data_IF_806506134517
#
_entry.id   IF_806506134517
#
_cell.length_a   1.000
_cell.length_b   1.000
_cell.length_c   1.000
_cell.angle_alpha   90.00
_cell.angle_beta   90.00
_cell.angle_gamma   90.00
#
_symmetry.space_group_name_H-M   'P 1'
#
loop_
_entity.id
_entity.type
_entity.pdbx_description
1 polymer ?
#
# COMPACT_ATOMS: atom_id res chain seq x y z
N UNK A 1 4.37 -10.46 -63.71
CA UNK A 1 4.76 -9.08 -62.62
C UNK A 1 4.05 -8.90 -61.34
N UNK A 2 4.26 -9.95 -60.46
CA UNK A 2 3.20 -10.00 -59.46
C UNK A 2 4.28 -10.34 -58.08
N UNK A 3 5.37 -11.19 -58.57
CA UNK A 3 6.63 -11.01 -57.37
C UNK A 3 7.15 -9.96 -56.95
N UNK A 4 7.40 -8.96 -57.69
CA UNK A 4 8.21 -7.59 -56.81
C UNK A 4 7.49 -6.80 -55.72
N UNK A 5 5.54 -6.92 -55.79
CA UNK A 5 4.72 -6.62 -55.04
C UNK A 5 5.02 -6.76 -53.82
N UNK A 6 4.71 -8.53 -53.44
CA UNK A 6 4.76 -9.58 -52.36
C UNK A 6 6.17 -8.91 -51.83
N UNK A 7 7.26 -9.01 -51.91
CA UNK A 7 8.68 -9.28 -51.49
C UNK A 7 9.11 -7.57 -50.96
N UNK A 8 8.54 -6.71 -51.86
CA UNK A 8 8.87 -5.23 -50.97
C UNK A 8 7.68 -5.10 -49.54
N UNK A 9 6.34 -5.80 -50.26
CA UNK A 9 5.71 -5.66 -48.66
C UNK A 9 5.72 -6.49 -47.93
N UNK A 10 6.73 -7.85 -48.13
CA UNK A 10 7.97 -8.32 -46.94
C UNK A 10 8.33 -7.91 -46.20
N UNK A 11 9.22 -7.22 -46.78
CA UNK A 11 10.49 -6.03 -46.34
C UNK A 11 9.87 -5.11 -45.50
N UNK A 12 8.96 -4.58 -46.49
CA UNK A 12 8.28 -3.42 -45.08
C UNK A 12 7.72 -3.90 -43.68
N UNK A 13 7.02 -4.95 -43.80
CA UNK A 13 6.41 -5.99 -42.64
C UNK A 13 7.87 -5.93 -41.69
N UNK A 14 8.84 -6.55 -42.10
CA UNK A 14 10.19 -7.17 -41.61
C UNK A 14 10.72 -5.95 -40.98
N UNK A 15 11.22 -5.27 -41.84
CA UNK A 15 11.61 -3.53 -41.55
C UNK A 15 10.89 -2.84 -40.47
N UNK A 16 9.52 -2.90 -40.17
CA UNK A 16 8.59 -2.39 -38.93
C UNK A 16 8.67 -3.23 -37.86
N UNK A 17 9.00 -4.79 -37.81
CA UNK A 17 9.14 -5.59 -36.80
C UNK A 17 10.15 -5.65 -35.80
N UNK A 18 11.40 -4.94 -36.74
CA UNK A 18 12.77 -4.79 -36.47
C UNK A 18 12.89 -3.44 -35.72
N UNK A 19 12.30 -2.39 -36.19
CA UNK A 19 12.16 -0.75 -35.57
C UNK A 19 11.34 -1.11 -34.34
N UNK A 20 10.56 -1.76 -34.17
CA UNK A 20 9.40 -1.97 -32.85
C UNK A 20 10.10 -2.18 -31.84
N UNK A 21 10.92 -3.82 -32.68
CA UNK A 21 11.70 -4.47 -31.68
C UNK A 21 13.14 -3.83 -31.16
N UNK A 22 13.27 -2.42 -31.67
CA UNK A 22 14.75 -2.25 -31.19
C UNK A 22 14.48 -0.36 -30.23
N UNK A 23 12.79 -0.46 -30.48
CA UNK A 23 12.23 1.07 -29.52
C UNK A 23 12.04 -0.08 -28.13
N UNK A 24 11.26 -1.21 -28.21
CA UNK A 24 10.53 -1.59 -26.88
C UNK A 24 12.28 -2.23 -25.99
N UNK A 25 13.61 -2.77 -27.10
CA UNK A 25 14.84 -2.84 -26.20
C UNK A 25 15.57 -1.45 -26.14
N UNK A 26 14.82 -0.61 -26.23
CA UNK A 26 15.72 1.30 -26.12
C UNK A 26 15.33 1.56 -24.56
N UNK A 27 13.30 1.38 -24.92
CA UNK A 27 12.84 1.71 -23.28
C UNK A 27 12.91 0.64 -22.29
N UNK A 28 13.26 -0.49 -22.19
CA UNK A 28 13.60 -1.49 -21.36
C UNK A 28 15.09 -1.73 -20.72
N UNK A 29 15.73 -2.29 -21.51
CA UNK A 29 17.26 -2.00 -21.22
C UNK A 29 17.88 -0.76 -19.73
N UNK A 30 17.60 0.33 -20.32
CA UNK A 30 17.89 1.45 -19.05
C UNK A 30 17.54 0.71 -18.38
N UNK A 31 15.94 0.69 -17.97
CA UNK A 31 15.65 -0.14 -16.76
C UNK A 31 15.83 -1.09 -15.95
N UNK A 32 16.77 -2.14 -16.33
CA UNK A 32 17.22 -3.36 -16.57
C UNK A 32 18.46 -2.92 -15.80
N UNK A 33 19.34 -1.96 -16.37
CA UNK A 33 20.67 -2.07 -16.28
C UNK A 33 20.68 -0.63 -14.77
N UNK A 34 19.99 0.08 -14.79
CA UNK A 34 19.48 1.21 -13.76
C UNK A 34 19.22 0.41 -12.30
N UNK A 35 18.43 -0.10 -12.18
CA UNK A 35 18.33 -1.41 -11.24
C UNK A 35 19.41 -2.23 -10.98
N UNK A 36 20.40 -3.12 -11.69
CA UNK A 36 21.53 -3.92 -11.04
C UNK A 36 22.55 -3.15 -10.71
N UNK A 37 23.05 -2.25 -10.74
CA UNK A 37 24.01 -1.25 -10.24
C UNK A 37 23.76 -0.57 -8.90
N UNK A 38 22.40 -0.15 -8.73
CA UNK A 38 21.71 0.02 -7.22
C UNK A 38 21.80 -1.08 -6.20
N UNK A 39 21.78 -2.25 -6.73
CA UNK A 39 21.42 -3.79 -5.87
C UNK A 39 22.93 -4.03 -5.44
N UNK A 40 24.50 -3.87 -6.63
CA UNK A 40 25.40 -4.54 -6.10
C UNK A 40 25.96 -3.75 -5.65
N UNK A 41 25.76 -2.34 -5.48
CA UNK A 41 26.39 -1.33 -4.18
C UNK A 41 26.17 -1.24 -2.65
N UNK A 42 25.01 -1.98 -2.80
CA UNK A 42 24.01 -2.14 -1.55
C UNK A 42 24.30 -3.54 -0.51
N UNK A 43 24.74 -4.72 -1.20
CA UNK A 43 25.50 -5.69 -0.70
C UNK A 43 27.03 -5.74 -0.43
N UNK A 44 27.97 -4.92 -0.78
CA UNK A 44 29.27 -4.66 0.16
C UNK A 44 29.12 -4.37 1.54
N UNK A 45 28.02 -3.44 1.05
CA UNK A 45 28.40 -2.31 2.46
C UNK A 45 27.69 -2.92 3.63
N UNK A 46 26.94 -4.13 3.25
CA UNK A 46 25.51 -4.42 4.32
C UNK A 46 26.78 -6.14 4.88
N UNK A 47 27.12 -6.46 4.50
CA UNK A 47 27.83 -7.77 4.73
C UNK A 47 28.90 -7.87 5.46
N UNK A 48 29.18 -6.43 6.35
CA UNK A 48 30.47 -6.73 7.85
C UNK A 48 29.65 -6.46 8.78
N UNK A 49 28.03 -6.38 8.89
CA UNK A 49 27.84 -6.95 10.70
C UNK A 49 27.29 -8.54 10.23
N UNK A 50 27.97 -9.29 10.61
CA UNK A 50 27.52 -10.89 11.07
C UNK A 50 25.80 -10.61 12.26
N UNK A 51 25.07 -11.30 11.94
CA UNK A 51 23.52 -11.17 12.58
C UNK A 51 23.33 -12.61 12.55
N UNK A 52 23.51 -13.06 13.68
CA UNK A 52 23.34 -14.57 13.40
C UNK A 52 21.38 -14.67 13.74
N UNK A 53 20.73 -15.68 13.54
CA UNK A 53 19.14 -15.52 13.64
C UNK A 53 18.95 -16.15 15.07
N UNK A 54 18.33 -15.09 16.18
CA UNK A 54 17.59 -16.24 17.15
C UNK A 54 16.29 -15.77 17.22
N UNK A 55 15.68 -16.35 17.22
CA UNK A 55 13.91 -16.59 17.63
C UNK A 55 13.30 -15.18 18.38
N UNK A 56 13.82 -14.08 18.19
CA UNK A 56 13.52 -12.62 19.03
C UNK A 56 12.77 -11.71 17.78
N UNK A 57 12.88 -12.03 16.40
CA UNK A 57 12.77 -10.97 15.74
C UNK A 57 11.32 -11.09 15.11
N UNK A 58 10.65 -11.95 15.61
CA UNK A 58 8.79 -12.09 15.41
C UNK A 58 7.98 -11.10 16.28
N UNK A 59 8.87 -10.74 17.78
CA UNK A 59 8.38 -9.96 18.28
C UNK A 59 8.60 -8.26 18.39
N UNK A 60 9.75 -8.20 17.65
CA UNK A 60 9.99 -6.63 17.52
C UNK A 60 9.54 -6.42 16.15
N UNK A 61 9.09 -6.78 15.21
CA UNK A 61 8.07 -6.67 13.92
C UNK A 61 6.69 -5.86 14.74
N UNK A 62 5.79 -6.90 15.31
CA UNK A 62 4.96 -6.37 15.96
C UNK A 62 5.12 -5.47 16.86
N UNK A 63 5.99 -5.24 17.80
CA UNK A 63 5.88 -3.96 18.72
C UNK A 63 6.39 -2.96 17.61
N UNK A 64 7.35 -2.33 16.56
CA UNK A 64 7.02 -1.19 15.55
C UNK A 64 5.88 -0.95 15.36
N UNK A 65 4.83 -1.95 14.84
CA UNK A 65 3.54 -1.37 14.53
C UNK A 65 2.84 -0.33 15.76
N UNK A 66 3.14 -0.47 17.30
CA UNK A 66 2.62 -0.31 18.05
C UNK A 66 4.13 0.52 18.97
N UNK A 67 3.93 1.79 18.70
CA UNK A 67 4.99 2.47 19.48
C UNK A 67 3.63 2.73 20.58
N UNK A 68 3.95 2.16 21.70
CA UNK A 68 2.44 2.13 22.70
C UNK A 68 3.38 3.19 24.11
N UNK A 69 3.32 4.55 23.69
CA UNK A 69 3.49 5.25 24.90
C UNK A 69 2.05 5.00 25.68
N UNK A 70 1.88 4.44 26.48
CA UNK A 70 0.61 4.34 27.28
C UNK A 70 0.79 5.40 28.08
N UNK A 71 0.26 6.55 28.04
CA UNK A 71 0.35 7.69 28.48
C UNK A 71 -0.95 7.08 29.95
N UNK A 72 -0.74 6.40 30.90
CA UNK A 72 -1.70 6.41 31.82
C UNK A 72 -2.01 7.05 32.32
N UNK A 73 -2.60 8.57 32.28
CA UNK A 73 -3.77 9.07 33.23
C UNK A 73 -4.68 8.64 33.46
N UNK A 74 -4.97 8.97 34.98
CA UNK A 74 -5.43 8.24 36.13
C UNK A 74 -7.50 8.59 35.68
N UNK A 75 -7.53 8.29 34.48
CA UNK A 75 -8.89 8.10 34.14
C UNK A 75 -8.79 6.99 32.71
N UNK A 76 -8.83 5.46 33.15
CA UNK A 76 -8.02 4.49 31.68
C UNK A 76 -9.09 4.17 30.72
N UNK A 77 -8.21 5.43 29.92
CA UNK A 77 -8.38 5.49 28.38
C UNK A 77 -7.11 5.07 27.81
N UNK A 78 -6.71 3.67 27.49
CA UNK A 78 -5.29 3.77 27.14
C UNK A 78 -5.27 4.07 25.32
N UNK A 79 -4.76 4.98 25.00
CA UNK A 79 -4.08 5.96 24.75
C UNK A 79 -3.00 5.24 23.22
N UNK A 80 -3.65 4.51 22.32
CA UNK A 80 -2.76 3.55 21.55
C UNK A 80 -2.34 4.27 20.13
N UNK A 81 -0.91 4.88 19.93
CA UNK A 81 -0.52 5.46 19.04
C UNK A 81 -0.20 4.74 17.73
N UNK A 82 -0.01 4.97 16.41
CA UNK A 82 0.27 4.54 15.61
C UNK A 82 1.32 5.26 14.24
N UNK A 83 2.56 5.08 14.23
CA UNK A 83 3.22 6.32 13.54
C UNK A 83 2.74 8.03 13.82
N UNK A 84 3.19 7.82 15.50
CA UNK A 84 2.96 9.37 16.19
C UNK A 84 1.57 10.08 15.84
N UNK A 85 0.71 9.20 15.69
CA UNK A 85 -1.12 9.64 15.71
C UNK A 85 -1.89 8.93 15.99
N UNK A 86 -3.23 9.20 17.00
CA UNK A 86 -3.89 7.91 17.48
C UNK A 86 -4.58 7.45 16.12
N UNK A 87 -5.78 6.67 16.33
CA UNK A 87 -6.39 5.71 15.05
C UNK A 87 -7.80 7.10 14.90
N UNK A 88 -8.12 7.69 15.41
CA UNK A 88 -9.41 8.70 15.89
C UNK A 88 -8.72 10.02 14.92
N UNK A 89 -7.52 10.05 15.61
CA UNK A 89 -6.49 11.85 14.49
C UNK A 89 -6.75 10.58 12.90
N UNK A 90 -5.81 9.37 13.02
CA UNK A 90 -5.49 8.94 11.98
C UNK A 90 -6.48 9.13 10.33
N UNK A 91 -7.71 8.48 10.69
CA UNK A 91 -8.69 8.32 10.54
C UNK A 91 -9.65 9.60 9.87
N UNK A 92 -9.32 10.69 10.33
CA UNK A 92 -9.71 12.02 10.12
C UNK A 92 -10.07 12.27 8.58
N UNK A 93 -11.22 12.31 8.23
CA UNK A 93 -11.60 13.09 7.13
C UNK A 93 -11.66 14.85 7.01
N UNK A 94 -11.83 14.95 5.45
CA UNK A 94 -12.05 16.29 5.59
C UNK A 94 -13.10 16.66 4.47
N UNK A 95 -13.50 17.78 3.83
CA UNK A 95 -14.48 17.98 3.01
C UNK A 95 -14.09 17.48 1.32
N UNK A 96 -12.58 17.58 1.57
CA UNK A 96 -11.63 17.04 -0.23
C UNK A 96 -12.29 15.48 -0.41
N UNK A 97 -11.76 14.80 1.07
CA UNK A 97 -11.77 13.47 0.91
C UNK A 97 -13.53 13.14 0.78
N UNK A 98 -14.05 13.74 1.85
CA UNK A 98 -15.41 13.04 1.34
C UNK A 98 -16.29 13.43 -0.17
N UNK A 99 -16.16 14.51 -0.61
CA UNK A 99 -16.47 14.72 -1.53
C UNK A 99 -15.58 13.84 -2.98
N UNK A 100 -14.34 13.50 -2.83
CA UNK A 100 -13.61 13.03 -3.82
C UNK A 100 -14.10 11.41 -3.90
N UNK A 101 -14.49 10.55 -2.50
CA UNK A 101 -15.44 9.20 -2.19
C UNK A 101 -16.25 9.27 -2.70
N UNK A 102 -17.46 10.31 -2.82
CA UNK A 102 -18.65 10.52 -3.24
C UNK A 102 -18.42 10.76 -4.63
N UNK A 103 -17.78 11.31 -5.45
CA UNK A 103 -18.13 11.89 -6.88
C UNK A 103 -17.09 10.28 -7.70
N UNK A 104 -16.29 9.95 -7.07
CA UNK A 104 -15.70 8.21 -7.48
C UNK A 104 -16.72 7.09 -7.50
N UNK A 105 -17.45 7.13 -6.16
CA UNK A 105 -18.50 6.36 -5.85
C UNK A 105 -20.22 6.45 -6.67
N UNK A 106 -20.26 7.59 -7.36
CA UNK A 106 -21.43 8.48 -7.75
C UNK A 106 -22.41 7.02 -8.53
N UNK A 107 -21.75 6.45 -9.27
CA UNK A 107 -22.23 5.40 -10.50
C UNK A 107 -22.57 3.94 -9.81
N UNK A 108 -21.88 3.77 -8.88
CA UNK A 108 -21.79 2.46 -8.29
C UNK A 108 -23.08 1.90 -7.58
N UNK A 109 -23.69 0.58 -7.97
CA UNK A 109 -24.79 0.11 -7.64
C UNK A 109 -24.46 -1.12 -6.25
N UNK A 110 -23.57 -1.06 -6.32
CA UNK A 110 -23.63 -2.50 -5.34
C UNK A 110 -22.36 -2.05 -3.75
N UNK A 111 -22.26 -2.48 -2.59
CA UNK A 111 -21.05 -2.21 -1.69
C UNK A 111 -19.45 -2.35 -2.25
N UNK A 112 -19.81 -3.71 -2.77
CA UNK A 112 -18.70 -4.51 -3.86
C UNK A 112 -18.14 -3.07 -4.60
N UNK A 113 -18.72 -2.44 -5.65
CA UNK A 113 -18.37 -1.60 -6.58
C UNK A 113 -18.13 -0.59 -6.32
N UNK A 114 -18.30 0.13 -4.70
CA UNK A 114 -18.15 1.12 -4.25
C UNK A 114 -16.67 0.82 -3.43
N UNK A 115 -16.47 -0.36 -2.87
CA UNK A 115 -15.48 -0.57 -2.41
C UNK A 115 -14.09 -0.82 -3.07
N UNK A 116 -14.10 -1.14 -4.47
CA UNK A 116 -13.32 -1.93 -5.38
C UNK A 116 -13.13 -0.37 -6.15
N UNK A 117 -13.47 0.08 -5.94
CA UNK A 117 -13.19 1.94 -6.99
C UNK A 117 -12.97 2.67 -6.45
N UNK A 118 -12.80 2.99 -4.42
CA UNK A 118 -11.98 2.99 -3.80
C UNK A 118 -10.57 2.47 -3.49
N UNK A 119 -10.70 0.86 -3.63
CA UNK A 119 -9.71 0.53 -3.49
C UNK A 119 -8.55 0.69 -4.70
N UNK A 120 -8.94 0.38 -5.66
CA UNK A 120 -8.25 0.43 -7.04
C UNK A 120 -7.73 2.44 -7.20
N UNK A 121 -8.44 3.37 -6.77
CA UNK A 121 -8.12 4.76 -6.93
C UNK A 121 -6.99 4.74 -5.62
N UNK A 122 -6.93 4.56 -4.48
CA UNK A 122 -6.28 5.01 -3.15
C UNK A 122 -4.82 4.00 -3.86
N UNK A 123 -5.02 2.74 -4.61
CA UNK A 123 -4.11 1.81 -4.74
C UNK A 123 -3.27 2.90 -6.01
N UNK A 124 -3.71 3.52 -6.86
CA UNK A 124 -2.90 3.63 -7.72
C UNK A 124 -2.82 5.02 -8.27
N UNK A 125 -3.15 6.05 -6.61
CA UNK A 125 -2.88 7.42 -7.06
C UNK A 125 -2.08 7.75 -5.77
N UNK A 126 -2.00 6.93 -4.67
CA UNK A 126 -1.24 7.11 -3.34
C UNK A 126 0.07 5.94 -3.59
N UNK A 127 1.46 6.62 -4.09
CA UNK A 127 2.58 6.04 -3.89
C UNK A 127 2.80 5.36 -2.61
N UNK A 128 3.76 4.83 -2.81
CA UNK A 128 4.18 4.19 -1.32
C UNK A 128 5.65 4.68 -1.04
N UNK A 129 5.78 5.74 -0.02
CA UNK A 129 6.64 5.96 0.83
C UNK A 129 7.84 5.38 1.40
N UNK A 130 8.92 5.37 1.01
CA UNK A 130 9.68 4.03 1.16
C UNK A 130 10.74 4.87 2.39
N UNK A 131 11.08 6.34 2.33
CA UNK A 131 11.90 7.22 3.39
C UNK A 131 10.84 7.50 4.62
N UNK A 132 9.59 7.63 4.37
CA UNK A 132 8.94 7.37 5.76
C UNK A 132 8.75 6.27 6.24
N UNK A 133 9.16 5.40 5.65
CA UNK A 133 8.72 3.87 6.10
C UNK A 133 10.14 3.77 6.65
N UNK A 134 11.39 3.60 6.43
CA UNK A 134 12.22 3.52 7.14
C UNK A 134 12.72 4.65 8.18
N UNK A 135 12.03 6.01 8.31
CA UNK A 135 12.02 6.94 9.39
C UNK A 135 11.07 6.48 10.68
N UNK A 136 10.19 6.00 10.41
CA UNK A 136 8.85 5.09 11.55
C UNK A 136 9.74 3.92 11.83
N UNK A 137 10.34 3.19 11.10
CA UNK A 137 11.02 1.93 11.53
C UNK A 137 12.21 2.18 12.52
N UNK A 138 12.83 3.47 12.32
CA UNK A 138 14.16 3.71 12.78
C UNK A 138 13.68 4.10 14.27
N UNK A 139 12.55 4.35 14.72
CA UNK A 139 11.96 4.86 15.91
C UNK A 139 12.39 6.14 16.22
N UNK A 140 12.27 6.76 15.52
CA UNK A 140 13.24 8.27 15.97
C UNK A 140 12.44 9.15 16.84
N UNK A 141 12.68 10.08 17.46
CA UNK A 141 11.83 11.21 18.75
C UNK A 141 10.46 11.39 17.21
N UNK A 142 9.36 11.17 18.36
CA UNK A 142 8.32 11.38 17.85
C UNK A 142 8.00 12.97 17.40
N UNK A 143 8.63 14.00 18.41
CA UNK A 143 8.14 15.07 17.58
C UNK A 143 8.92 15.56 16.34
N UNK A 144 9.76 14.64 15.78
CA UNK A 144 10.01 14.24 14.85
C UNK A 144 9.14 13.49 13.56
N UNK A 145 8.50 13.15 14.12
CA UNK A 145 7.79 11.70 13.12
C UNK A 145 6.92 12.07 12.14
N UNK A 146 7.35 11.95 10.50
CA UNK A 146 6.55 12.67 9.91
C UNK A 146 4.75 12.55 10.23
N UNK A 147 4.39 13.22 9.34
CA UNK A 147 3.02 13.08 9.37
C UNK A 147 1.97 12.10 8.70
N UNK A 148 1.25 11.15 9.58
CA UNK A 148 0.42 10.08 9.31
C UNK A 148 -1.53 10.42 9.34
N UNK A 149 -1.84 9.25 8.71
CA UNK A 149 -2.80 9.19 8.19
C UNK A 149 -3.98 10.11 6.97
N UNK A 150 -5.15 9.86 7.14
CA UNK A 150 -5.48 10.18 5.67
C UNK A 150 -5.97 11.46 5.04
N UNK A 151 -5.82 12.82 5.78
CA UNK A 151 -5.70 13.99 5.46
C UNK A 151 -4.06 14.00 4.61
N UNK A 152 -2.78 13.56 5.42
CA UNK A 152 -1.65 13.79 4.60
C UNK A 152 -1.39 13.22 3.28
N UNK A 153 -1.76 11.54 3.62
CA UNK A 153 -1.76 10.98 2.43
C UNK A 153 -2.45 11.29 1.25
N UNK A 154 -3.66 12.28 1.50
CA UNK A 154 -4.49 12.44 0.37
C UNK A 154 -3.75 14.08 -0.35
N UNK A 155 -3.09 14.76 0.56
CA UNK A 155 -2.69 15.94 0.16
C UNK A 155 -1.53 15.65 -0.28
N UNK A 156 -0.50 14.82 0.00
CA UNK A 156 0.67 14.46 -0.74
C UNK A 156 0.61 13.70 -2.00
N UNK A 157 -0.28 12.62 -2.28
CA UNK A 157 -0.15 11.99 -3.08
C UNK A 157 0.76 10.74 -2.76
N UNK A 158 1.43 10.40 -1.04
CA UNK A 158 2.54 9.67 -0.92
C UNK A 158 1.92 8.75 0.59
N UNK A 159 2.15 7.75 1.25
CA UNK A 159 2.39 7.46 2.23
C UNK A 159 2.69 6.11 2.76
N UNK A 160 2.73 5.15 3.84
CA UNK A 160 2.85 3.73 4.07
C UNK A 160 1.50 3.15 4.36
N UNK A 161 1.53 1.96 4.42
CA UNK A 161 0.39 1.31 5.12
C UNK A 161 -0.59 1.35 5.91
N UNK A 162 -0.31 2.21 7.17
CA UNK A 162 -1.22 2.92 7.95
C UNK A 162 -1.88 4.11 7.39
N UNK A 163 -1.15 4.64 6.55
CA UNK A 163 -1.56 6.28 5.77
C UNK A 163 -2.78 5.88 4.76
N UNK A 164 -2.30 4.77 3.90
CA UNK A 164 -3.22 4.40 2.72
C UNK A 164 -4.30 3.53 3.64
N UNK A 165 -4.37 2.75 4.82
CA UNK A 165 -5.61 2.36 5.58
C UNK A 165 -6.26 2.65 5.66
N UNK A 166 -5.95 4.09 6.56
CA UNK A 166 -6.60 5.27 6.93
C UNK A 166 -7.29 6.08 6.49
N UNK A 167 -6.72 6.24 4.90
CA UNK A 167 -7.74 7.20 3.94
C UNK A 167 -8.66 6.36 3.42
N UNK A 168 -8.70 4.94 3.33
CA UNK A 168 -9.11 4.27 2.75
C UNK A 168 -10.37 4.09 3.90
N UNK A 169 -10.39 4.32 5.17
CA UNK A 169 -11.24 4.03 6.47
C UNK A 169 -12.09 5.66 6.15
N UNK A 170 -11.57 6.69 5.80
CA UNK A 170 -12.16 7.81 5.65
C UNK A 170 -12.71 7.77 4.54
N UNK A 171 -12.44 7.39 3.25
CA UNK A 171 -13.45 7.34 1.87
C UNK A 171 -14.10 6.17 1.90
N UNK A 172 -14.25 5.26 2.34
CA UNK A 172 -15.21 4.47 2.81
C UNK A 172 -16.16 4.68 4.07
N UNK A 173 -16.23 5.58 4.70
CA UNK A 173 -17.28 6.13 5.79
C UNK A 173 -17.98 7.08 5.20
N UNK A 174 -17.15 8.15 3.70
CA UNK A 174 -17.97 8.95 2.98
C UNK A 174 -18.90 8.37 2.15
N UNK A 175 -18.34 7.03 1.51
CA UNK A 175 -19.42 6.32 0.34
C UNK A 175 -19.78 5.36 1.07
N UNK A 176 -20.27 5.21 2.51
CA UNK A 176 -21.35 4.96 3.41
C UNK A 176 -20.88 3.42 3.46
N UNK A 177 -20.31 2.87 3.65
CA UNK A 177 -19.58 1.34 3.55
C UNK A 177 -19.23 1.28 4.94
N UNK A 178 -18.92 0.42 5.68
CA UNK A 178 -18.95 0.07 7.29
C UNK A 178 -17.37 -0.75 6.65
N UNK A 179 -16.50 -0.42 7.57
CA UNK A 179 -15.24 -0.52 7.61
C UNK A 179 -14.51 -1.18 8.62
N UNK A 180 -13.67 -1.74 8.66
CA UNK A 180 -12.33 -2.15 9.68
C UNK A 180 -10.97 -1.91 9.49
N UNK A 181 -10.03 -1.46 10.51
CA UNK A 181 -8.52 -1.13 10.38
C UNK A 181 -8.09 -1.92 11.26
N UNK A 182 -7.40 -3.01 10.33
CA UNK A 182 -6.71 -4.40 10.65
C UNK A 182 -4.84 -3.73 11.19
N UNK A 183 -4.81 -4.21 12.41
CA UNK A 183 -3.13 -4.42 11.88
C UNK A 183 -2.52 -5.77 12.51
N UNK A 184 -1.45 -6.01 12.05
CA UNK A 184 -0.84 -7.71 11.86
C UNK A 184 0.35 -7.84 11.36
N UNK A 185 0.46 -8.82 10.76
CA UNK A 185 1.52 -9.39 9.66
C UNK A 185 0.97 -9.30 7.78
N UNK A 186 2.17 -8.92 7.24
CA UNK A 186 2.23 -9.46 5.99
C UNK A 186 3.20 -9.51 5.42
N UNK A 187 3.37 -10.68 4.63
CA UNK A 187 4.65 -10.96 3.51
C UNK A 187 4.73 -10.26 2.55
N UNK A 188 5.70 -8.96 2.44
CA UNK A 188 6.20 -8.15 0.94
C UNK A 188 7.08 -8.62 0.16
N UNK A 189 7.20 -10.42 0.50
CA UNK A 189 7.75 -11.14 -0.92
C UNK A 189 9.06 -11.39 -0.64
N UNK A 190 9.53 -11.05 0.83
CA UNK A 190 11.03 -11.14 0.93
C UNK A 190 10.93 -12.21 2.99
N UNK A 191 9.98 -10.94 3.71
CA UNK A 191 9.90 -11.32 4.80
C UNK A 191 8.30 -11.03 5.64
N UNK A 192 7.92 -11.42 6.21
CA UNK A 192 6.91 -10.86 7.07
C UNK A 192 7.28 -9.58 7.98
N UNK A 193 6.77 -8.73 7.47
CA UNK A 193 6.49 -7.00 8.32
C UNK A 193 5.40 -7.12 8.72
N UNK A 194 5.41 -6.39 9.87
CA UNK A 194 4.08 -5.64 10.50
C UNK A 194 3.38 -5.33 8.97
N UNK A 195 2.15 -5.07 9.42
CA UNK A 195 1.03 -4.12 8.59
C UNK A 195 -0.22 -3.86 8.90
N UNK A 196 -0.60 -2.88 7.93
CA UNK A 196 -1.75 -2.41 8.31
C UNK A 196 -2.46 -2.13 6.88
N UNK A 197 -4.33 -2.87 6.89
CA UNK A 197 -5.23 -2.86 5.67
C UNK A 197 -6.62 -2.60 6.06
N UNK A 198 -7.33 -3.12 5.83
CA UNK A 198 -8.74 -3.13 5.77
C UNK A 198 -9.43 -4.06 5.65
N UNK A 199 -10.54 -4.27 6.06
CA UNK A 199 -11.96 -5.32 6.09
C UNK A 199 -13.03 -4.17 5.63
N UNK A 200 -13.73 -4.38 4.74
CA UNK A 200 -15.01 -3.72 3.94
C UNK A 200 -16.55 -4.74 4.19
N UNK A 201 -17.19 -4.43 5.07
CA UNK A 201 -18.58 -4.88 5.14
C UNK A 201 -19.56 -4.43 3.84
N UNK A 202 -19.83 -5.97 3.11
CA UNK A 202 -20.48 -5.49 2.48
C UNK A 202 -21.96 -6.24 2.79
N UNK A 203 -22.88 -4.81 2.55
CA UNK A 203 -24.39 -5.37 3.20
C UNK A 203 -25.43 -6.32 2.40
N UNK A 204 -25.28 -5.61 0.98
CA UNK A 204 -25.48 -6.88 -0.07
C UNK A 204 -25.63 -8.14 -0.04
N UNK A 205 -23.99 -8.26 0.54
CA UNK A 205 -23.92 -9.49 0.67
C UNK A 205 -23.51 -10.22 1.79
N UNK A 206 -23.84 -9.39 2.82
CA UNK A 206 -23.85 -10.02 4.14
C UNK A 206 -22.46 -10.90 4.96
N UNK A 207 -21.27 -9.79 4.13
CA UNK A 207 -19.77 -10.81 4.44
C UNK A 207 -18.48 -9.64 4.46
N UNK A 208 -17.87 -9.80 5.07
CA UNK A 208 -17.03 -8.84 5.42
C UNK A 208 -15.72 -9.69 4.07
N UNK A 209 -15.00 -8.36 3.70
CA UNK A 209 -13.57 -8.77 2.51
C UNK A 209 -12.91 -8.58 2.87
N UNK A 210 -11.09 -9.24 3.04
CA UNK A 210 -10.52 -8.02 2.66
C UNK A 210 -9.93 -6.88 1.52
N UNK A 211 -9.42 -6.09 1.84
CA UNK A 211 -8.75 -5.04 0.94
C UNK A 211 -7.63 -4.11 1.76
N UNK A 212 -6.56 -4.17 0.66
CA UNK A 212 -5.37 -3.58 0.90
C UNK A 212 -4.89 -3.23 -0.03
N UNK A 213 -4.94 -1.33 0.02
CA UNK A 213 -4.52 -1.03 -1.19
C UNK A 213 -2.86 -0.75 -1.12
N UNK A 214 -2.06 -1.37 -0.22
CA UNK A 214 -0.55 -0.88 0.14
C UNK A 214 -0.05 -1.84 -1.11
N UNK A 215 -0.24 -3.27 -1.29
CA UNK A 215 -0.02 -4.14 -2.18
C UNK A 215 -0.86 -4.11 -3.96
N UNK A 216 -1.61 -3.31 -4.18
CA UNK A 216 -2.08 -3.24 -5.00
C UNK A 216 -1.18 -2.74 -6.35
N UNK A 217 -0.12 -2.74 -6.33
CA UNK A 217 1.02 -2.99 -7.65
C UNK A 217 1.51 -4.45 -7.26
N UNK A 218 1.88 -5.00 -6.40
CA UNK A 218 2.10 -6.28 -6.01
C UNK A 218 1.31 -7.31 -6.65
N UNK A 219 -0.29 -6.81 -6.96
CA UNK A 219 -1.80 -8.39 -6.94
C UNK A 219 -2.90 -7.23 -6.87
N UNK A 220 -3.76 -8.29 -7.25
CA UNK A 220 -4.96 -7.72 -6.86
C UNK A 220 -5.40 -8.37 -5.20
N UNK A 221 -5.00 -7.32 -4.71
CA UNK A 221 -5.20 -7.49 -2.92
C UNK A 221 -7.10 -6.96 -2.58
N UNK A 222 -8.07 -7.35 -2.95
CA UNK A 222 -9.03 -6.96 -2.84
C UNK A 222 -9.84 -8.50 -2.87
N UNK A 223 -10.44 -9.16 -1.75
CA UNK A 223 -11.41 -10.10 -1.88
C UNK A 223 -10.88 -11.30 -2.89
N UNK A 224 -9.63 -11.69 -2.26
CA UNK A 224 -8.51 -12.70 -3.28
C UNK A 224 -7.81 -13.56 -2.40
N UNK A 225 -7.43 -14.35 -2.90
CA UNK A 225 -6.64 -15.56 -2.28
C UNK A 225 -5.06 -14.98 -1.59
N UNK A 226 -4.69 -14.11 -2.15
CA UNK A 226 -3.42 -13.05 -1.87
C UNK A 226 -3.38 -12.92 -0.32
N UNK A 227 -4.46 -12.75 0.37
CA UNK A 227 -4.29 -12.64 2.05
C UNK A 227 -4.34 -14.15 2.60
N UNK A 228 -3.89 -15.07 1.78
CA UNK A 228 -3.05 -15.99 2.39
C UNK A 228 -1.66 -16.09 3.66
N UNK A 229 -1.04 -14.82 2.92
CA UNK A 229 0.04 -13.94 3.56
C UNK A 229 -0.10 -12.84 4.66
N UNK A 230 -1.42 -12.61 4.97
CA UNK A 230 -1.63 -11.35 5.89
C UNK A 230 -2.21 -12.26 7.29
N UNK A 231 -1.65 -12.20 8.01
CA UNK A 231 -2.01 -12.92 9.88
C UNK A 231 -2.92 -11.50 10.23
N UNK A 232 -3.58 -11.53 10.43
CA UNK A 232 -4.08 -10.58 11.53
C UNK A 232 -3.87 -10.67 13.07
N UNK A 233 -3.53 -9.53 13.46
CA UNK A 233 -2.99 -9.32 15.09
C UNK A 233 -4.09 -8.92 16.17
N UNK A 234 -4.70 -7.76 15.17
CA UNK A 234 -5.79 -7.31 15.66
C UNK A 234 -7.02 -6.37 14.57
N UNK A 235 -8.22 -6.03 15.35
CA UNK A 235 -8.96 -5.13 14.63
C UNK A 235 -8.51 -3.70 15.89
N UNK A 236 -7.85 -2.87 14.66
CA UNK A 236 -7.83 -1.64 15.58
C UNK A 236 -8.77 -0.51 16.43
N UNK A 237 -10.02 -1.00 14.97
CA UNK A 237 -11.25 -0.21 14.77
C UNK A 237 -12.34 -0.59 13.55
N UNK A 238 -13.61 -0.18 13.87
CA UNK A 238 -14.21 -0.27 13.24
C UNK A 238 -15.49 0.78 13.33
N UNK A 239 -15.88 1.09 11.87
CA UNK A 239 -16.39 2.16 11.88
C UNK A 239 -17.93 2.14 10.76
#
# INVERSE_FOLDING_TARGET
MNENKTMLVVNGIISGCIQVSIIIALLVFPSIIFNSTSVQSFTENVLKQEYSPSENSKIVNSKLFKNIQSIKNASSKEIIIYNGVTIEDGIKSNEEIDNKALKLTQGAKTDRERAKILYSWIGSNIKYDNEKAQEVLSGGDTEKMPESGAIPAFSSRTGICFDKACLYVAMSRAANLKVRLLGGQAYDGEQYVGHAWNQVYLADENKWINVDTTFYDGGNYFDSNLFNKHDVEEIAGEW
#
